data_IF_147733969028
#
_entry.id   IF_147733969028
#
_cell.length_a   1.000
_cell.length_b   1.000
_cell.length_c   1.000
_cell.angle_alpha   90.00
_cell.angle_beta   90.00
_cell.angle_gamma   90.00
#
_symmetry.space_group_name_H-M   'P 1'
#
loop_
_entity.id
_entity.type
_entity.pdbx_description
1 polymer ?
#
# COMPACT_ATOMS: atom_id res chain seq x y z
N UNK A 1 -5.00 37.86 -53.65
CA UNK A 1 -5.83 37.55 -53.04
C UNK A 1 -5.38 36.27 -52.58
N UNK A 2 -5.48 35.97 -50.88
CA UNK A 2 -4.84 35.05 -50.18
C UNK A 2 -5.79 34.70 -49.29
N UNK A 3 -6.94 33.59 -49.65
CA UNK A 3 -7.86 33.30 -48.56
C UNK A 3 -7.27 32.17 -47.65
N UNK A 4 -7.11 33.07 -46.31
CA UNK A 4 -6.78 32.25 -44.75
C UNK A 4 -7.84 31.58 -44.61
N UNK A 5 -7.63 30.12 -44.59
CA UNK A 5 -8.58 29.20 -44.15
C UNK A 5 -8.54 28.70 -42.97
N UNK A 6 -9.42 29.23 -42.52
CA UNK A 6 -9.54 29.03 -41.06
C UNK A 6 -10.40 27.50 -40.69
N UNK A 7 -9.33 26.77 -40.40
CA UNK A 7 -9.52 25.89 -39.43
C UNK A 7 -9.98 25.45 -38.78
N UNK A 8 -11.80 25.44 -38.40
CA UNK A 8 -12.41 25.47 -37.99
C UNK A 8 -12.58 24.03 -37.25
N UNK A 9 -12.25 23.84 -35.83
CA UNK A 9 -12.15 22.30 -35.18
C UNK A 9 -13.62 21.98 -35.38
N UNK A 10 -12.88 20.78 -36.32
CA UNK A 10 -14.24 19.25 -36.45
C UNK A 10 -14.75 18.52 -35.40
N UNK A 11 -14.20 18.96 -34.34
CA UNK A 11 -14.37 17.86 -33.19
C UNK A 11 -15.89 18.00 -32.35
N UNK A 12 -16.73 18.97 -33.05
CA UNK A 12 -18.34 18.79 -32.62
C UNK A 12 -19.26 17.96 -32.31
N UNK A 13 -19.40 17.77 -33.86
CA UNK A 13 -21.20 16.76 -34.07
C UNK A 13 -21.01 15.75 -33.63
N UNK A 14 -19.95 14.91 -34.08
CA UNK A 14 -20.03 13.64 -33.05
C UNK A 14 -20.06 13.58 -31.84
N UNK A 15 -19.46 14.32 -31.17
CA UNK A 15 -19.17 14.58 -30.28
C UNK A 15 -20.62 14.62 -28.96
N UNK A 16 -20.97 15.59 -29.75
CA UNK A 16 -22.47 15.70 -29.65
C UNK A 16 -23.39 14.97 -29.33
N UNK A 17 -23.39 14.49 -31.05
CA UNK A 17 -24.37 13.44 -31.28
C UNK A 17 -24.16 12.06 -30.10
N UNK A 18 -23.14 11.84 -29.68
CA UNK A 18 -22.85 10.58 -28.68
C UNK A 18 -23.07 11.38 -27.67
N UNK A 19 -22.92 12.57 -27.36
CA UNK A 19 -23.11 13.30 -25.91
C UNK A 19 -24.56 12.67 -25.91
N UNK A 20 -25.71 13.34 -26.44
CA UNK A 20 -26.85 12.93 -26.54
C UNK A 20 -27.77 11.74 -26.52
N UNK A 21 -27.26 10.51 -27.35
CA UNK A 21 -27.27 9.33 -27.10
C UNK A 21 -27.01 9.22 -25.75
N UNK A 22 -25.76 9.16 -24.89
CA UNK A 22 -25.37 9.18 -23.51
C UNK A 22 -26.74 9.35 -22.69
N UNK A 23 -27.35 10.95 -23.26
CA UNK A 23 -28.34 11.46 -22.47
C UNK A 23 -29.13 10.33 -22.45
N UNK A 24 -30.17 10.09 -23.49
CA UNK A 24 -31.27 9.11 -23.68
C UNK A 24 -30.99 8.03 -22.68
N UNK A 25 -29.62 7.45 -23.03
CA UNK A 25 -29.36 6.05 -22.05
C UNK A 25 -29.46 6.32 -20.95
N UNK A 26 -28.96 7.32 -20.51
CA UNK A 26 -29.17 7.43 -18.59
C UNK A 26 -30.54 8.22 -18.24
N UNK A 27 -31.18 8.92 -19.34
CA UNK A 27 -32.20 9.15 -18.47
C UNK A 27 -33.73 8.81 -19.13
N UNK A 28 -33.60 7.32 -20.01
CA UNK A 28 -34.60 6.59 -20.25
C UNK A 28 -34.88 5.71 -18.54
N UNK A 29 -36.28 5.55 -18.39
CA UNK A 29 -36.97 5.20 -17.39
C UNK A 29 -36.32 4.00 -16.38
N UNK A 30 -36.40 2.80 -17.17
CA UNK A 30 -35.54 1.57 -17.44
C UNK A 30 -33.90 1.72 -16.61
N UNK A 31 -33.24 2.12 -17.26
CA UNK A 31 -31.92 2.44 -16.78
C UNK A 31 -31.25 3.90 -16.27
N UNK A 32 -32.56 4.71 -15.90
CA UNK A 32 -32.24 6.09 -14.78
C UNK A 32 -32.93 4.68 -13.45
N UNK A 33 -33.88 4.19 -13.78
CA UNK A 33 -34.13 3.27 -12.29
C UNK A 33 -33.13 2.34 -11.79
N UNK A 34 -32.54 1.88 -12.85
CA UNK A 34 -31.10 0.76 -12.79
C UNK A 34 -29.84 2.08 -12.03
N UNK A 35 -29.94 2.90 -12.54
CA UNK A 35 -28.68 3.96 -12.18
C UNK A 35 -28.71 4.06 -10.80
N UNK A 36 -30.17 4.73 -10.45
CA UNK A 36 -30.42 5.01 -9.19
C UNK A 36 -30.21 4.00 -8.09
N UNK A 37 -30.48 2.85 -8.39
CA UNK A 37 -30.90 2.02 -7.48
C UNK A 37 -29.41 0.92 -7.28
N UNK A 38 -28.37 1.35 -8.28
CA UNK A 38 -26.96 1.10 -7.57
C UNK A 38 -26.57 1.31 -6.45
N UNK A 39 -26.03 0.29 -5.90
CA UNK A 39 -25.71 0.51 -4.33
C UNK A 39 -23.71 0.81 -4.60
N UNK A 40 -22.84 0.56 -5.40
CA UNK A 40 -21.90 0.58 -5.50
C UNK A 40 -21.52 1.33 -6.74
N UNK A 41 -19.99 2.21 -7.05
CA UNK A 41 -19.43 2.68 -7.83
C UNK A 41 -19.13 1.62 -8.98
N UNK A 42 -19.12 0.10 -8.75
CA UNK A 42 -18.24 -0.26 -9.44
C UNK A 42 -20.29 -1.30 -10.30
N UNK A 43 -21.29 -1.44 -9.23
CA UNK A 43 -22.69 -1.82 -10.26
C UNK A 43 -22.75 -0.42 -11.84
N UNK A 44 -22.90 0.43 -11.22
CA UNK A 44 -23.08 2.10 -11.82
C UNK A 44 -22.15 1.91 -13.42
N UNK A 45 -20.97 1.34 -13.03
CA UNK A 45 -19.67 1.27 -14.34
C UNK A 45 -20.34 -0.21 -15.59
N UNK A 46 -20.69 -1.59 -14.43
CA UNK A 46 -21.16 -2.44 -14.83
C UNK A 46 -22.38 -1.91 -15.79
N UNK A 47 -23.75 -1.33 -15.45
CA UNK A 47 -24.69 -0.93 -16.06
C UNK A 47 -24.02 0.04 -17.30
N UNK A 48 -23.11 0.93 -16.53
CA UNK A 48 -22.69 1.51 -18.23
C UNK A 48 -21.80 0.91 -19.36
N UNK A 49 -21.76 -0.27 -18.94
CA UNK A 49 -20.51 -1.06 -19.56
C UNK A 49 -21.37 -1.59 -20.81
N UNK A 50 -23.11 -2.18 -20.46
CA UNK A 50 -24.32 -2.55 -20.54
C UNK A 50 -24.95 -1.83 -21.81
N UNK A 51 -24.89 -0.59 -21.31
CA UNK A 51 -25.59 0.11 -22.27
C UNK A 51 -24.29 0.72 -23.78
N UNK A 52 -23.51 0.20 -23.73
CA UNK A 52 -22.11 0.10 -24.48
C UNK A 52 -21.50 1.95 -24.14
N UNK A 53 -21.75 2.27 -22.97
CA UNK A 53 -20.78 3.46 -22.74
C UNK A 53 -19.19 3.26 -22.13
N UNK A 54 -18.42 3.81 -22.52
CA UNK A 54 -17.19 3.49 -22.08
C UNK A 54 -16.58 4.23 -20.85
N UNK A 55 -16.36 3.55 -19.86
CA UNK A 55 -15.74 3.92 -18.69
C UNK A 55 -14.63 3.72 -18.10
N UNK A 56 -13.84 3.24 -19.37
CA UNK A 56 -12.09 3.48 -19.33
C UNK A 56 -11.84 4.42 -18.63
N UNK A 57 -10.19 4.55 -18.18
CA UNK A 57 -9.47 5.92 -17.81
C UNK A 57 -9.29 6.49 -18.99
N UNK A 58 -9.44 7.59 -19.11
CA UNK A 58 -9.32 8.58 -20.45
C UNK A 58 -10.07 8.39 -21.59
N UNK A 59 -11.47 8.03 -21.36
CA UNK A 59 -12.31 7.50 -22.08
C UNK A 59 -12.99 9.12 -22.09
N UNK A 60 -13.64 9.57 -23.58
CA UNK A 60 -14.16 10.88 -23.75
C UNK A 60 -15.78 10.63 -23.58
N UNK A 61 -16.38 9.14 -23.06
CA UNK A 61 -17.83 9.04 -22.69
C UNK A 61 -17.85 9.82 -21.23
N UNK A 62 -16.70 8.87 -20.36
CA UNK A 62 -16.90 9.30 -18.91
C UNK A 62 -17.53 10.49 -18.51
N UNK A 63 -16.54 11.31 -19.34
CA UNK A 63 -17.03 12.98 -18.08
C UNK A 63 -18.70 13.09 -18.43
N UNK A 64 -18.77 12.87 -19.91
CA UNK A 64 -20.16 13.08 -19.67
C UNK A 64 -21.05 12.41 -18.89
N UNK A 65 -21.18 11.11 -19.01
CA UNK A 65 -21.93 10.34 -18.35
C UNK A 65 -21.73 10.65 -16.92
N UNK A 66 -21.14 10.67 -15.59
CA UNK A 66 -20.71 11.52 -15.00
C UNK A 66 -21.52 12.64 -14.53
N UNK A 67 -21.38 13.75 -15.64
CA UNK A 67 -22.61 15.07 -15.87
C UNK A 67 -23.66 14.25 -15.85
N UNK A 68 -24.46 13.40 -16.65
CA UNK A 68 -25.39 13.24 -17.15
C UNK A 68 -26.05 11.70 -15.54
N UNK A 69 -25.33 11.55 -15.18
CA UNK A 69 -25.35 10.68 -13.56
C UNK A 69 -26.13 11.71 -12.76
N UNK A 70 -24.99 12.97 -12.34
CA UNK A 70 -25.62 13.96 -11.36
C UNK A 70 -26.71 14.52 -11.60
N UNK A 71 -27.44 14.77 -12.91
CA UNK A 71 -28.39 15.06 -13.19
C UNK A 71 -29.43 14.17 -12.66
N UNK A 72 -29.43 12.91 -12.46
CA UNK A 72 -30.57 12.16 -11.91
C UNK A 72 -30.31 11.47 -10.73
N UNK A 73 -29.34 12.36 -9.75
CA UNK A 73 -28.68 12.26 -8.08
C UNK A 73 -27.53 10.99 -8.16
N UNK A 74 -27.61 10.76 -9.02
CA UNK A 74 -26.06 9.63 -9.07
C UNK A 74 -25.00 10.32 -9.35
N UNK A 75 -24.12 10.26 -8.06
CA UNK A 75 -22.76 11.01 -7.77
C UNK A 75 -21.38 9.88 -7.85
N UNK A 76 -21.32 9.20 -8.99
CA UNK A 76 -20.49 8.15 -8.91
C UNK A 76 -18.78 8.68 -8.76
N UNK A 77 -18.10 9.96 -8.81
CA UNK A 77 -17.29 10.06 -8.34
C UNK A 77 -17.29 9.99 -6.51
N UNK A 78 -18.58 10.35 -6.16
CA UNK A 78 -18.46 10.50 -3.86
C UNK A 78 -18.71 9.14 -3.98
N UNK A 79 -19.45 8.53 -4.53
CA UNK A 79 -19.27 6.69 -3.96
C UNK A 79 -18.08 6.28 -3.86
N UNK A 80 -17.22 6.63 -5.43
CA UNK A 80 -16.25 6.01 -5.09
C UNK A 80 -15.34 6.18 -4.17
N UNK A 81 -15.23 7.37 -3.92
CA UNK A 81 -14.22 8.26 -2.84
C UNK A 81 -14.56 7.45 -1.77
N UNK A 82 -16.43 7.42 -1.26
CA UNK A 82 -16.88 7.13 0.23
C UNK A 82 -16.35 5.57 0.23
N UNK A 83 -16.73 4.98 -0.85
CA UNK A 83 -16.27 3.16 -0.61
C UNK A 83 -14.53 3.09 -0.19
N UNK A 84 -13.59 4.04 -1.15
CA UNK A 84 -12.07 4.23 -0.97
C UNK A 84 -11.71 4.43 0.77
N UNK A 85 -12.74 5.71 1.07
CA UNK A 85 -12.72 5.89 2.22
C UNK A 85 -12.97 4.62 3.90
N UNK A 86 -14.15 4.04 3.52
CA UNK A 86 -14.30 3.16 4.20
C UNK A 86 -13.59 1.47 3.51
N UNK A 87 -12.88 1.46 3.07
CA UNK A 87 -11.77 0.15 3.04
C UNK A 87 -10.74 0.79 3.70
N UNK A 88 -10.64 2.34 3.75
CA UNK A 88 -8.88 2.68 4.38
C UNK A 88 -9.13 2.40 6.36
N UNK A 89 -10.76 2.63 6.46
CA UNK A 89 -11.16 2.75 7.57
C UNK A 89 -11.19 1.50 8.50
N UNK A 90 -11.98 0.37 7.67
CA UNK A 90 -11.51 -0.39 7.80
C UNK A 90 -10.42 -1.48 7.87
N UNK A 91 -9.03 -1.60 6.77
CA UNK A 91 -7.78 -1.24 7.39
C UNK A 91 -7.10 -1.07 8.58
N UNK A 92 -7.58 0.17 8.58
CA UNK A 92 -7.22 1.43 9.97
C UNK A 92 -7.59 -0.28 11.20
N UNK A 93 -8.39 -0.14 11.43
CA UNK A 93 -9.50 -0.68 12.59
C UNK A 93 -8.60 -2.23 12.66
N UNK A 94 -8.75 -3.15 11.12
CA UNK A 94 -7.86 -4.66 11.62
C UNK A 94 -6.39 -4.32 11.99
N UNK A 95 -5.90 -3.10 11.92
CA UNK A 95 -4.49 -2.74 11.94
C UNK A 95 -4.00 -2.42 13.24
N UNK A 96 -5.45 -1.76 13.86
CA UNK A 96 -5.19 -1.42 15.58
C UNK A 96 -5.70 -2.81 16.19
N UNK A 97 -7.00 -3.81 15.62
CA UNK A 97 -7.29 -4.75 16.23
C UNK A 97 -5.87 -5.59 16.68
N UNK A 98 -4.84 -5.95 15.33
CA UNK A 98 -3.61 -6.42 15.23
C UNK A 98 -3.00 -6.55 16.00
N UNK A 99 -2.76 -4.93 16.30
CA UNK A 99 -1.30 -4.23 16.92
C UNK A 99 -1.89 -4.40 18.71
N UNK A 100 -3.32 -4.81 19.40
CA UNK A 100 -3.46 -4.62 20.45
C UNK A 100 -3.18 -6.64 21.31
N UNK A 101 -3.00 -7.74 20.26
CA UNK A 101 -2.38 -8.38 20.08
C UNK A 101 -1.45 -9.38 20.02
N UNK A 102 -0.29 -7.63 19.70
CA UNK A 102 0.66 -8.40 19.13
C UNK A 102 1.85 -9.14 19.75
N UNK A 103 1.75 -9.07 21.22
CA UNK A 103 2.42 -10.00 21.97
C UNK A 103 2.57 -11.16 22.44
N UNK A 104 1.09 -11.39 21.98
CA UNK A 104 0.76 -13.21 21.52
C UNK A 104 0.89 -13.62 20.66
N UNK A 105 1.84 -13.01 19.30
CA UNK A 105 2.09 -13.45 17.65
C UNK A 105 3.29 -13.86 17.71
N UNK A 106 3.67 -14.66 16.75
CA UNK A 106 4.48 -15.48 16.19
C UNK A 106 5.43 -13.97 15.49
N UNK A 107 6.88 -13.72 15.96
CA UNK A 107 7.76 -12.05 15.45
C UNK A 107 8.23 -12.74 14.55
N UNK A 108 8.54 -11.78 13.27
CA UNK A 108 9.24 -11.67 12.37
C UNK A 108 9.93 -10.33 12.62
N UNK A 109 11.16 -9.84 12.72
CA UNK A 109 11.89 -9.16 12.69
C UNK A 109 12.63 -8.88 11.52
N UNK A 110 12.84 -6.99 11.16
CA UNK A 110 13.33 -6.93 9.81
C UNK A 110 13.94 -5.61 9.97
N UNK A 111 14.64 -5.17 9.27
CA UNK A 111 14.96 -4.11 8.96
C UNK A 111 15.01 -3.63 7.43
N UNK A 112 14.26 -2.15 7.34
CA UNK A 112 14.02 -1.91 6.49
C UNK A 112 14.93 -0.17 6.17
N UNK A 113 15.72 0.21 4.85
CA UNK A 113 15.86 1.57 4.65
C UNK A 113 16.10 1.87 2.97
N UNK A 114 15.79 2.72 2.28
CA UNK A 114 16.08 3.24 0.99
C UNK A 114 17.01 4.45 1.22
N UNK A 115 17.97 4.58 0.12
CA UNK A 115 18.53 5.20 -0.38
C UNK A 115 17.88 6.16 -1.89
N UNK A 116 18.52 7.55 -2.02
CA UNK A 116 17.81 8.30 -3.26
C UNK A 116 19.43 8.61 -3.99
N UNK A 117 19.72 8.74 -4.83
CA UNK A 117 20.49 9.40 -5.77
C UNK A 117 20.32 10.30 -7.21
N UNK A 118 20.42 11.25 -7.06
CA UNK A 118 20.35 12.55 -7.68
C UNK A 118 18.60 13.26 -7.35
N UNK A 119 17.84 14.15 -8.11
CA UNK A 119 17.19 15.32 -7.82
C UNK A 119 15.83 14.95 -8.75
N UNK A 120 14.29 15.65 -8.21
CA UNK A 120 13.73 15.41 -8.72
C UNK A 120 13.40 13.70 -9.86
N UNK A 121 13.14 14.17 -11.05
CA UNK A 121 12.49 12.63 -12.22
C UNK A 121 13.68 12.06 -11.98
N UNK A 122 14.81 13.00 -11.83
CA UNK A 122 16.09 11.86 -12.72
C UNK A 122 16.80 10.97 -11.30
N UNK A 123 16.02 11.02 -10.20
CA UNK A 123 16.24 10.21 -8.90
C UNK A 123 16.02 9.19 -9.25
N UNK A 124 16.90 8.43 -9.13
CA UNK A 124 17.07 6.50 -8.91
C UNK A 124 17.27 6.76 -7.65
N UNK A 125 16.68 5.77 -6.93
CA UNK A 125 16.44 5.08 -5.78
C UNK A 125 16.49 3.91 -5.67
N UNK A 126 17.36 3.26 -4.28
CA UNK A 126 17.02 1.94 -4.39
C UNK A 126 16.27 1.52 -2.78
N UNK A 127 16.25 0.02 -2.44
CA UNK A 127 15.79 -0.36 -1.03
C UNK A 127 16.21 -1.52 -0.71
N UNK A 128 16.37 -1.83 0.58
CA UNK A 128 16.47 -3.69 0.92
C UNK A 128 16.05 -3.49 2.57
N UNK A 129 15.53 -4.53 1.91
CA UNK A 129 14.53 -5.66 3.55
C UNK A 129 15.85 -6.69 4.01
N UNK A 130 16.30 -6.10 5.58
CA UNK A 130 17.03 -7.70 6.02
C UNK A 130 16.59 -8.00 7.01
N UNK A 131 17.20 -9.26 7.14
CA UNK A 131 16.58 -9.73 8.70
C UNK A 131 17.67 -9.66 9.91
N UNK A 132 17.54 -10.53 10.75
CA UNK A 132 17.97 -10.29 12.39
C UNK A 132 19.64 -9.99 11.88
N UNK A 133 20.23 -11.03 10.98
CA UNK A 133 21.87 -11.27 11.04
C UNK A 133 22.05 -10.54 9.79
N UNK A 134 21.10 -9.51 9.15
CA UNK A 134 21.54 -8.54 8.60
C UNK A 134 21.83 -9.00 7.03
N UNK A 135 21.32 -10.39 6.36
CA UNK A 135 21.09 -10.52 5.25
C UNK A 135 20.08 -10.43 4.38
N UNK A 136 19.99 -9.91 3.50
CA UNK A 136 19.07 -9.75 2.28
C UNK A 136 17.69 -10.12 2.18
N UNK A 137 16.98 -9.97 2.59
CA UNK A 137 15.54 -10.67 2.40
C UNK A 137 14.84 -10.22 0.88
N UNK A 138 14.77 -8.86 0.64
CA UNK A 138 14.71 -8.55 -0.64
C UNK A 138 15.34 -6.74 -0.36
N UNK A 139 16.11 -6.56 -1.72
CA UNK A 139 16.33 -5.93 -2.35
C UNK A 139 16.85 -5.66 -3.81
N UNK A 140 16.88 -4.20 -4.12
CA UNK A 140 17.21 -3.64 -5.35
C UNK A 140 16.28 -2.16 -5.68
N UNK A 141 17.13 -1.58 -6.97
CA UNK A 141 16.31 -0.37 -7.21
C UNK A 141 15.08 -0.29 -7.71
N UNK A 142 14.09 0.71 -7.03
CA UNK A 142 12.73 1.04 -7.32
C UNK A 142 12.58 1.33 -8.83
N UNK A 143 11.43 0.60 -9.08
CA UNK A 143 11.04 0.55 -10.96
C UNK A 143 9.80 2.04 -11.20
N UNK A 144 10.66 2.86 -11.62
CA UNK A 144 9.86 4.03 -11.88
C UNK A 144 7.88 4.05 -12.42
N UNK A 145 7.45 2.90 -13.06
CA UNK A 145 6.21 2.76 -13.19
C UNK A 145 5.98 1.94 -12.01
N UNK A 146 6.13 1.64 -11.23
CA UNK A 146 5.65 0.18 -10.37
C UNK A 146 5.61 0.42 -8.97
N UNK A 147 5.90 1.83 -8.52
CA UNK A 147 6.20 2.53 -7.09
C UNK A 147 4.79 2.83 -6.78
N UNK A 148 3.76 2.87 -6.46
CA UNK A 148 3.07 3.40 -5.34
C UNK A 148 2.80 4.85 -4.49
N UNK A 149 4.28 4.51 -3.58
CA UNK A 149 4.21 5.03 -2.31
C UNK A 149 5.41 5.82 -2.75
N UNK A 150 6.65 5.72 -3.32
CA UNK A 150 7.50 6.07 -3.52
C UNK A 150 7.57 7.58 -4.91
N UNK A 151 8.02 8.62 -4.41
CA UNK A 151 7.85 10.01 -5.00
C UNK A 151 9.64 10.14 -5.11
N UNK A 152 9.88 10.15 -6.50
CA UNK A 152 11.43 10.03 -7.02
C UNK A 152 11.85 11.76 -6.52
N UNK A 153 13.02 11.52 -5.75
CA UNK A 153 13.72 12.70 -4.99
C UNK A 153 13.27 12.78 -3.64
N UNK A 154 12.26 12.43 -3.32
CA UNK A 154 11.67 11.88 -1.67
C UNK A 154 11.84 11.08 -1.17
N UNK A 155 13.08 11.02 -0.16
CA UNK A 155 13.50 10.48 1.00
C UNK A 155 12.92 9.52 1.39
N UNK A 156 12.26 10.32 2.33
CA UNK A 156 10.40 10.11 3.01
C UNK A 156 9.80 8.77 2.98
N UNK A 157 9.17 9.62 1.35
CA UNK A 157 8.48 8.28 0.56
C UNK A 157 9.35 6.93 -0.47
N UNK A 158 10.26 7.31 -0.23
CA UNK A 158 11.18 5.76 -0.59
C UNK A 158 11.47 4.93 0.40
N UNK A 159 11.39 5.45 2.15
CA UNK A 159 11.74 5.22 3.32
C UNK A 159 10.66 4.67 3.54
N UNK A 160 9.45 4.82 3.30
CA UNK A 160 8.17 4.56 3.51
C UNK A 160 7.61 3.07 2.40
N UNK A 161 8.28 3.62 1.28
CA UNK A 161 7.97 2.41 0.10
C UNK A 161 8.81 1.08 0.19
N UNK A 162 9.80 1.13 1.13
CA UNK A 162 10.49 0.30 1.68
C UNK A 162 10.09 -0.59 2.91
N UNK A 163 9.63 0.29 3.75
CA UNK A 163 8.52 -0.51 4.49
C UNK A 163 7.48 -0.89 4.53
N UNK A 164 6.52 -0.39 3.63
CA UNK A 164 5.51 -1.04 3.39
C UNK A 164 5.90 -2.49 2.28
N UNK A 165 6.95 -2.54 1.65
CA UNK A 165 7.73 -3.60 1.29
C UNK A 165 8.29 -4.83 2.47
N UNK A 166 8.48 -4.61 3.80
CA UNK A 166 8.90 -5.03 4.87
C UNK A 166 7.54 -5.79 5.53
N UNK A 167 6.59 -4.76 5.46
CA UNK A 167 4.89 -5.34 5.78
C UNK A 167 4.63 -6.52 4.76
N UNK A 168 4.99 -6.44 3.59
CA UNK A 168 4.97 -7.37 2.36
C UNK A 168 5.71 -8.59 2.93
N UNK A 169 6.85 -8.53 2.92
CA UNK A 169 7.86 -9.95 3.54
C UNK A 169 7.35 -10.35 5.06
N UNK A 170 7.38 -9.97 5.46
CA UNK A 170 6.25 -10.39 6.66
C UNK A 170 5.05 -11.27 6.37
N UNK A 171 4.31 -10.89 6.06
CA UNK A 171 3.10 -10.88 4.80
C UNK A 171 3.35 -12.68 4.30
N UNK A 172 4.44 -12.15 4.00
CA UNK A 172 4.68 -13.96 2.66
C UNK A 172 5.47 -14.91 4.15
N UNK A 173 6.63 -14.42 4.90
CA UNK A 173 7.15 -14.83 6.20
C UNK A 173 5.92 -15.72 6.75
N UNK A 174 4.85 -15.02 6.79
CA UNK A 174 3.30 -16.07 7.72
C UNK A 174 2.58 -16.41 6.88
N UNK A 175 2.61 -16.32 5.52
CA UNK A 175 2.56 -17.76 4.71
C UNK A 175 2.77 -18.85 4.45
N UNK A 176 4.29 -18.36 4.68
CA UNK A 176 4.92 -19.88 4.27
C UNK A 176 5.14 -20.46 6.02
N UNK A 177 5.13 -19.56 6.86
CA UNK A 177 5.14 -20.56 7.89
C UNK A 177 3.83 -21.24 8.62
N UNK A 178 2.40 -21.01 7.55
CA UNK A 178 1.67 -21.44 7.74
C UNK A 178 0.64 -21.15 9.21
N UNK A 179 1.14 -19.86 10.16
CA UNK A 179 0.01 -19.36 10.88
C UNK A 179 -0.66 -17.89 10.74
N UNK A 180 -1.35 -17.72 11.44
CA UNK A 180 -2.77 -16.83 11.05
C UNK A 180 -2.29 -15.65 11.14
N UNK A 181 -1.51 -15.15 12.01
CA UNK A 181 -0.92 -14.26 12.28
C UNK A 181 0.28 -13.73 12.47
N UNK A 182 1.11 -12.76 12.38
CA UNK A 182 2.78 -12.86 12.80
C UNK A 182 2.62 -10.87 13.54
N UNK A 183 3.56 -10.80 14.69
CA UNK A 183 4.04 -9.31 14.30
C UNK A 183 4.94 -9.07 13.72
N UNK A 184 4.99 -7.90 13.17
CA UNK A 184 6.21 -7.55 12.51
C UNK A 184 6.97 -6.15 13.72
N UNK A 185 8.22 -6.64 14.30
CA UNK A 185 9.42 -5.45 14.07
C UNK A 185 10.25 -5.13 13.38
N UNK A 186 9.73 -3.95 12.83
CA UNK A 186 10.56 -3.42 12.10
C UNK A 186 11.39 -1.82 12.57
N UNK A 187 12.57 -2.18 12.29
CA UNK A 187 13.41 -1.30 12.51
C UNK A 187 13.59 -0.85 11.40
N UNK A 188 13.72 0.78 11.23
CA UNK A 188 14.30 1.72 10.45
C UNK A 188 14.77 2.82 11.04
N UNK A 189 15.47 3.42 9.51
CA UNK A 189 16.33 4.53 9.87
C UNK A 189 15.57 6.36 10.25
N UNK A 190 14.65 6.28 9.41
CA UNK A 190 13.17 7.37 8.94
C UNK A 190 12.72 7.59 9.95
N UNK A 191 12.33 8.89 10.60
CA UNK A 191 11.40 9.26 12.07
C UNK A 191 10.21 9.85 11.53
N UNK A 192 10.11 9.76 9.53
CA UNK A 192 9.12 10.62 9.50
C UNK A 192 8.03 10.04 8.87
N UNK A 193 8.11 7.88 9.62
CA UNK A 193 7.26 7.42 8.81
C UNK A 193 5.84 7.29 9.35
N UNK A 194 4.65 6.83 7.89
CA UNK A 194 3.38 7.26 8.16
C UNK A 194 3.02 5.42 8.90
N UNK A 195 3.72 5.30 10.10
CA UNK A 195 3.39 4.09 11.06
C UNK A 195 1.54 4.00 10.84
N UNK A 196 0.89 4.51 11.02
CA UNK A 196 -0.84 4.57 11.09
C UNK A 196 -0.70 3.94 9.20
N UNK A 197 -0.36 4.32 8.75
CA UNK A 197 -0.16 3.59 6.94
C UNK A 197 0.12 2.05 7.21
N UNK A 198 1.07 2.10 7.86
CA UNK A 198 1.80 0.63 7.77
C UNK A 198 1.15 -0.24 8.56
N UNK A 199 0.79 -0.05 9.59
CA UNK A 199 -0.33 -0.77 10.44
C UNK A 199 -1.65 -1.09 9.65
N UNK A 200 -2.25 -0.46 8.97
CA UNK A 200 -3.62 -0.21 8.21
C UNK A 200 -3.27 -1.77 7.01
N UNK A 201 -1.71 -1.20 6.33
CA UNK A 201 -1.40 -2.15 5.46
C UNK A 201 -1.24 -3.66 5.38
N UNK A 202 -0.97 -3.95 7.33
CA UNK A 202 -0.58 -5.15 7.81
C UNK A 202 -1.68 -5.46 8.13
N UNK A 203 -2.42 -4.83 8.72
CA UNK A 203 -3.58 -5.10 9.05
C UNK A 203 -4.92 -5.96 8.17
N UNK A 204 -4.55 -5.76 7.14
CA UNK A 204 -5.50 -6.22 5.75
C UNK A 204 -4.80 -7.85 5.59
N UNK A 205 -3.15 -8.06 5.95
CA UNK A 205 -2.28 -8.87 5.64
C UNK A 205 -2.27 -9.90 6.55
N UNK A 206 -2.87 -9.70 7.69
CA UNK A 206 -2.94 -10.30 9.32
C UNK A 206 -1.54 -10.45 10.05
N UNK A 207 -0.60 -8.97 10.02
CA UNK A 207 0.81 -8.63 10.56
C UNK A 207 0.73 -7.42 11.14
N UNK A 208 0.41 -7.71 12.43
CA UNK A 208 0.72 -6.82 13.33
C UNK A 208 1.90 -5.55 13.56
N UNK A 209 2.28 -4.47 12.72
CA UNK A 209 2.80 -3.54 12.82
C UNK A 209 3.47 -3.21 13.53
N UNK A 210 4.72 -2.53 14.06
CA UNK A 210 5.51 -1.87 15.37
C UNK A 210 6.76 -1.80 14.43
N UNK A 211 7.59 -0.44 15.12
CA UNK A 211 8.03 0.40 13.85
C UNK A 211 8.78 1.36 15.44
N UNK A 212 9.97 0.54 15.18
CA UNK A 212 11.03 1.28 16.16
C UNK A 212 12.00 2.00 15.16
N UNK A 213 12.45 3.28 15.16
CA UNK A 213 13.54 4.28 14.69
C UNK A 213 15.19 4.24 15.37
N UNK A 214 16.44 3.45 14.58
CA UNK A 214 17.44 3.17 15.05
C UNK A 214 18.20 4.10 13.87
N UNK A 215 18.94 4.96 14.20
CA UNK A 215 20.13 5.67 12.97
C UNK A 215 21.02 5.54 13.18
N UNK A 216 21.59 4.40 14.26
CA UNK A 216 22.82 3.72 14.09
C UNK A 216 22.99 1.88 13.52
N UNK A 217 21.62 1.90 13.33
CA UNK A 217 21.65 0.51 12.32
C UNK A 217 21.86 1.01 11.06
N UNK A 218 22.81 0.69 10.58
CA UNK A 218 22.79 1.24 8.94
C UNK A 218 22.68 -0.35 8.11
N UNK A 219 22.08 -1.28 8.67
CA UNK A 219 22.35 -2.80 8.12
C UNK A 219 21.57 -2.62 7.00
N UNK A 220 20.26 -2.06 6.71
CA UNK A 220 19.87 -2.28 5.62
C UNK A 220 19.96 -0.75 5.04
N UNK A 221 21.23 0.39 5.32
CA UNK A 221 21.38 1.29 4.51
C UNK A 221 22.23 0.98 3.73
N UNK A 222 23.14 0.13 4.02
CA UNK A 222 24.43 -0.60 3.39
C UNK A 222 24.16 -1.14 2.33
N UNK A 223 23.19 -2.34 2.47
CA UNK A 223 22.45 -3.11 1.74
C UNK A 223 21.99 -2.48 0.73
N UNK A 224 20.97 -1.37 0.67
CA UNK A 224 20.40 -1.24 -0.26
C UNK A 224 21.21 0.09 -1.30
N UNK A 225 22.47 0.38 -0.88
CA UNK A 225 24.16 0.72 -1.33
C UNK A 225 24.39 0.11 -2.28
N UNK A 226 24.30 -1.80 -2.21
CA UNK A 226 24.99 -2.81 -2.57
C UNK A 226 24.33 -2.90 -3.92
N UNK A 227 25.24 -3.27 -4.94
CA UNK A 227 25.09 -3.44 -6.53
C UNK A 227 24.29 -4.90 -6.13
N UNK A 228 23.24 -5.02 -6.85
CA UNK A 228 22.48 -6.20 -7.86
C UNK A 228 20.53 -6.32 -6.97
N UNK A 229 20.26 -7.16 -7.15
CA UNK A 229 19.13 -7.28 -6.80
C UNK A 229 18.48 -8.93 -6.16
N UNK A 230 17.40 -9.00 -5.44
CA UNK A 230 16.70 -9.91 -4.96
C UNK A 230 15.31 -9.56 -4.64
N UNK A 231 14.47 -10.17 -5.72
CA UNK A 231 13.45 -10.11 -5.42
C UNK A 231 12.51 -11.59 -4.48
N UNK A 232 11.61 -10.63 -3.73
CA UNK A 232 10.95 -11.09 -2.72
C UNK A 232 10.17 -12.58 -3.39
N UNK A 233 10.32 -12.76 -5.12
CA UNK A 233 9.52 -13.85 -4.96
C UNK A 233 10.68 -14.96 -5.57
N UNK A 234 11.97 -14.68 -5.53
CA UNK A 234 12.92 -15.67 -5.12
C UNK A 234 13.38 -15.90 -4.21
N UNK A 235 13.01 -15.67 -2.81
CA UNK A 235 13.15 -16.46 -1.25
C UNK A 235 12.39 -17.36 -1.14
N UNK A 236 12.70 -18.84 -0.82
CA UNK A 236 11.96 -19.98 -1.11
C UNK A 236 11.29 -19.42 0.20
N UNK A 237 10.37 -20.51 0.04
CA UNK A 237 9.57 -20.57 0.99
C UNK A 237 9.65 -21.20 2.41
N UNK A 238 11.01 -22.03 2.60
CA UNK A 238 11.67 -22.16 3.85
C UNK A 238 12.40 -21.22 4.18
N UNK A 239 12.93 -20.13 3.75
CA UNK A 239 13.73 -19.23 3.79
C UNK A 239 12.92 -18.20 4.87
N UNK A 240 11.82 -17.94 4.33
CA UNK A 240 10.65 -16.81 4.79
C UNK A 240 10.23 -17.39 6.09
N UNK A 241 9.82 -18.78 6.23
CA UNK A 241 9.36 -19.48 7.24
C UNK A 241 10.24 -19.38 8.49
N UNK A 242 11.72 -19.25 8.37
CA UNK A 242 12.49 -19.12 9.26
C UNK A 242 12.56 -18.04 9.77
N UNK A 243 11.97 -16.69 9.11
CA UNK A 243 12.16 -15.10 9.55
C UNK A 243 10.72 -15.11 10.63
N UNK A 244 9.72 -16.59 10.87
CA UNK A 244 8.69 -16.31 11.69
C UNK A 244 9.32 -17.23 13.09
N UNK A 245 9.91 -15.96 14.40
CA UNK A 245 10.36 -16.90 15.69
C UNK A 245 8.75 -17.26 16.36
N UNK A 246 8.53 -18.07 16.54
CA UNK A 246 7.45 -19.04 17.41
C UNK A 246 7.76 -19.45 19.11
N UNK A 247 9.29 -19.25 19.32
CA UNK A 247 9.30 -19.51 20.47
C UNK A 247 9.33 -18.77 21.62
N UNK A 248 8.64 -17.17 21.82
CA UNK A 248 8.43 -16.34 22.86
C UNK A 248 8.69 -16.54 24.42
N UNK A 249 9.11 -18.36 24.67
CA UNK A 249 8.72 -18.92 26.35
C UNK A 249 10.36 -19.16 26.39
N UNK A 250 11.06 -18.68 26.97
CA UNK A 250 12.56 -18.32 27.62
C UNK A 250 13.15 -16.97 28.36
N UNK A 251 13.21 -16.19 27.98
CA UNK A 251 13.91 -14.73 28.22
C UNK A 251 13.40 -13.91 29.59
N UNK A 252 12.31 -13.89 29.74
CA UNK A 252 11.44 -12.83 30.15
C UNK A 252 11.70 -13.02 32.07
N UNK A 253 12.55 -14.22 32.13
CA UNK A 253 13.04 -14.66 33.57
C UNK A 253 14.34 -15.02 34.62
N UNK A 254 15.40 -13.87 33.89
CA UNK A 254 16.80 -13.85 34.62
C UNK A 254 16.60 -12.73 35.40
N UNK A 255 15.74 -12.10 36.05
CA UNK A 255 16.00 -11.07 36.89
C UNK A 255 15.81 -11.16 38.04
N UNK A 256 17.17 -11.51 38.90
CA UNK A 256 17.71 -10.40 40.49
C UNK A 256 16.72 -11.67 41.25
N UNK A 257 17.98 -13.10 42.01
CA UNK A 257 17.69 -13.18 43.31
C UNK A 257 19.47 -12.75 43.59
N UNK A 258 19.93 -11.69 43.93
CA UNK A 258 20.87 -11.23 45.12
C UNK A 258 19.97 -9.89 46.42
N UNK A 259 19.59 -10.77 47.08
CA UNK A 259 19.15 -10.36 48.31
C UNK A 259 20.10 -11.01 49.18
N UNK A 260 20.97 -9.80 50.30
CA UNK A 260 21.62 -9.82 51.65
C UNK A 260 21.66 -11.05 51.97
N UNK A 261 22.48 -11.47 52.31
CA UNK A 261 22.80 -12.08 53.53
C UNK A 261 23.79 -11.48 54.61
N UNK A 262 23.27 -10.69 55.58
CA UNK A 262 23.37 -9.82 56.67
C UNK A 262 23.90 -10.68 57.64
N UNK A 263 24.58 -11.25 58.35
CA UNK A 263 24.58 -11.19 59.69
C UNK A 263 24.80 -12.54 60.79
N UNK A 264 25.99 -13.27 61.05
CA UNK A 264 26.03 -13.45 62.55
C UNK A 264 26.78 -14.46 62.79
N UNK A 265 27.67 -13.67 63.90
CA UNK A 265 28.62 -14.25 64.77
C UNK A 265 30.20 -13.57 64.38
N UNK A 266 30.92 -13.84 65.48
CA UNK A 266 31.43 -13.43 66.60
C UNK A 266 31.58 -11.90 67.04
#
# INVERSE_FOLDING_TARGET
MSTTSTTKTKTNDADNARFNEIEGLVTAPENKARLQAAATAAEVRTIAGELGIDTSDGSRDMGKFIFKLKMIGVDLPAMAKAEAAARRAEAAQAGEALACRADGLPVVRLWSAAVESGEDAESTGAFAIVDAEGAAVWYGSFHPRFEKIRTPGDLVSAEQSAADKAVYAAYRARKAAGVDEVALWLTATCPDLDVASLRAAGGRLGVAVDVTVDDADLSAVEMAQMPGWRAIKDVSDAELARLVDTDRDADAGAGDEHADDAGTGE
#
